data_IF_826885513473
#
_entry.id   IF_826885513473
#
_cell.length_a   1.000
_cell.length_b   1.000
_cell.length_c   1.000
_cell.angle_alpha   90.00
_cell.angle_beta   90.00
_cell.angle_gamma   90.00
#
_symmetry.space_group_name_H-M   'P 1'
#
loop_
_entity.id
_entity.type
_entity.pdbx_description
1 polymer ?
#
# COMPACT_ATOMS: atom_id res chain seq x y z
N UNK A 1 -8.62 -15.89 -4.10
CA UNK A 1 -8.76 -14.81 -3.25
C UNK A 1 -7.55 -14.39 -2.99
N UNK A 2 -7.39 -13.05 -2.62
CA UNK A 2 -6.31 -12.00 -1.95
C UNK A 2 -6.11 -12.91 -0.78
N UNK A 3 -5.09 -14.06 -0.01
CA UNK A 3 -4.52 -14.19 0.73
C UNK A 3 -3.83 -13.48 1.51
N UNK A 4 -3.24 -12.63 0.75
CA UNK A 4 -2.35 -11.64 1.46
C UNK A 4 -2.93 -10.35 1.60
N UNK A 5 -2.86 -9.73 3.20
CA UNK A 5 -3.23 -8.55 3.49
C UNK A 5 -1.96 -8.12 4.44
N UNK A 6 -1.89 -6.54 4.02
CA UNK A 6 -0.96 -5.83 4.94
C UNK A 6 -1.40 -4.97 5.83
N UNK A 7 -0.34 -5.26 7.02
CA UNK A 7 -1.14 -4.80 8.50
C UNK A 7 -0.09 -3.67 8.94
N UNK A 8 -0.80 -2.74 9.57
CA UNK A 8 -0.04 -1.55 9.67
C UNK A 8 -0.25 -1.41 11.26
N UNK A 9 0.72 -1.46 12.30
CA UNK A 9 0.46 -1.23 13.85
C UNK A 9 0.44 0.30 14.28
N UNK A 10 -0.18 0.96 13.69
CA UNK A 10 -0.42 2.83 14.30
C UNK A 10 0.32 2.82 15.56
N UNK A 11 0.40 2.32 16.19
CA UNK A 11 1.06 2.35 17.92
C UNK A 11 2.32 2.26 17.45
N UNK A 12 3.10 1.49 16.86
CA UNK A 12 4.63 0.91 16.82
C UNK A 12 4.88 1.83 15.65
N UNK A 13 4.36 2.24 14.64
CA UNK A 13 5.24 3.21 13.73
C UNK A 13 5.58 4.17 14.08
N UNK A 14 7.10 4.73 13.85
CA UNK A 14 7.95 5.89 14.68
C UNK A 14 7.80 6.93 13.59
N UNK A 15 7.29 6.53 11.90
CA UNK A 15 7.54 7.46 11.04
C UNK A 15 8.72 7.63 10.34
N UNK A 16 10.10 6.53 10.86
CA UNK A 16 11.35 6.41 10.45
C UNK A 16 11.66 6.58 8.73
N UNK A 17 10.59 6.59 8.07
CA UNK A 17 10.61 6.23 6.47
C UNK A 17 11.63 5.05 6.08
N UNK A 18 12.26 3.96 6.88
CA UNK A 18 12.42 2.76 6.22
C UNK A 18 12.15 2.14 5.50
N UNK A 19 10.92 1.94 5.38
CA UNK A 19 10.22 0.87 4.63
C UNK A 19 9.82 1.82 3.12
N UNK A 20 9.74 3.03 2.83
CA UNK A 20 10.17 3.98 1.87
C UNK A 20 11.26 4.04 1.18
N UNK A 21 12.19 4.12 2.00
CA UNK A 21 13.22 4.35 1.30
C UNK A 21 13.68 2.54 0.53
N UNK A 22 13.15 1.87 1.41
CA UNK A 22 13.68 0.31 0.75
C UNK A 22 12.79 0.03 -0.39
N UNK A 23 11.46 0.45 -0.53
CA UNK A 23 10.43 0.45 -1.59
C UNK A 23 11.33 0.65 -2.75
N UNK A 24 11.47 1.98 -2.10
CA UNK A 24 12.04 3.07 -3.46
C UNK A 24 13.33 2.62 -4.10
N UNK A 25 14.34 2.12 -3.04
CA UNK A 25 15.82 1.58 -4.07
C UNK A 25 15.38 0.45 -4.73
N UNK A 26 14.50 -0.75 -4.37
CA UNK A 26 14.28 -1.48 -4.69
C UNK A 26 13.29 -1.84 -6.26
N UNK A 27 12.28 -0.77 -6.10
CA UNK A 27 11.91 -0.40 -7.49
C UNK A 27 12.74 -0.01 -8.33
N UNK A 28 13.87 0.82 -7.90
CA UNK A 28 14.69 2.01 -8.73
C UNK A 28 13.99 3.09 -9.30
N UNK A 29 12.66 3.58 -8.17
CA UNK A 29 12.32 4.74 -8.49
C UNK A 29 13.01 6.14 -8.53
N UNK A 30 12.59 6.92 -9.30
CA UNK A 30 13.09 8.16 -9.66
C UNK A 30 13.21 9.26 -7.84
N UNK A 31 13.63 9.87 -7.37
CA UNK A 31 14.26 10.45 -6.08
C UNK A 31 13.04 11.34 -5.80
N UNK A 32 11.72 11.55 -6.79
CA UNK A 32 10.69 12.77 -6.19
C UNK A 32 9.34 12.15 -6.68
N UNK A 33 9.03 10.39 -6.60
CA UNK A 33 8.33 10.00 -6.79
C UNK A 33 8.31 8.49 -5.78
N UNK A 34 7.41 8.32 -5.17
CA UNK A 34 7.28 6.87 -3.77
C UNK A 34 5.73 6.24 -4.25
N UNK A 35 6.31 4.78 -4.33
CA UNK A 35 4.80 3.85 -4.17
C UNK A 35 4.35 3.56 -2.78
N UNK A 36 4.92 3.94 -1.87
CA UNK A 36 4.60 3.96 -0.67
C UNK A 36 5.33 4.95 0.63
N UNK A 37 4.09 5.57 0.94
CA UNK A 37 4.12 6.92 1.95
C UNK A 37 4.40 6.61 3.09
N UNK A 38 4.52 7.72 3.91
CA UNK A 38 4.54 7.49 5.26
C UNK A 38 3.72 9.07 5.78
N UNK A 39 2.97 9.04 6.06
CA UNK A 39 2.36 10.48 6.29
C UNK A 39 2.32 10.75 8.14
N UNK A 40 2.53 12.02 8.62
CA UNK A 40 1.86 12.13 10.31
C UNK A 40 0.32 12.65 9.89
N UNK A 41 -0.12 11.99 11.39
CA UNK A 41 -1.94 12.28 11.04
C UNK A 41 -1.53 13.03 12.80
N UNK A 42 -1.83 14.02 12.86
CA UNK A 42 -2.14 14.89 14.34
C UNK A 42 -3.90 14.75 14.54
N UNK A 43 -3.97 14.34 16.05
CA UNK A 43 -5.47 14.15 16.72
C UNK A 43 -5.57 14.64 18.13
N UNK A 44 -6.28 14.78 18.50
CA UNK A 44 -6.70 15.34 20.04
C UNK A 44 -6.13 16.86 20.02
N UNK A 45 -6.63 17.31 21.32
CA UNK A 45 -5.70 18.54 21.70
C UNK A 45 -5.64 18.95 23.21
N UNK A 46 -4.68 20.03 23.58
CA UNK A 46 -3.43 20.03 24.46
C UNK A 46 -5.05 19.53 26.05
N UNK A 47 -4.29 19.55 26.70
CA UNK A 47 -3.04 18.83 26.89
C UNK A 47 -3.20 17.26 26.22
N UNK A 48 -4.23 16.37 25.77
CA UNK A 48 -3.74 15.09 25.55
C UNK A 48 -3.62 15.14 23.67
N UNK A 49 -2.11 15.59 22.95
CA UNK A 49 -2.64 15.68 21.38
C UNK A 49 -1.84 13.71 21.00
N UNK A 50 -2.50 13.60 19.96
CA UNK A 50 -1.64 12.08 19.55
C UNK A 50 -1.17 12.76 18.27
N UNK A 51 -0.03 11.78 18.20
CA UNK A 51 0.84 11.39 16.75
C UNK A 51 0.94 10.30 16.20
N UNK A 52 0.31 9.61 15.03
CA UNK A 52 0.57 8.28 14.45
C UNK A 52 0.97 8.41 13.32
N UNK A 53 1.46 7.39 12.74
CA UNK A 53 1.92 7.36 11.00
C UNK A 53 1.28 6.48 10.44
N UNK A 54 0.82 7.10 9.63
CA UNK A 54 -0.10 5.78 8.30
C UNK A 54 0.66 5.50 7.18
N UNK A 55 0.79 4.60 6.72
CA UNK A 55 1.46 4.17 5.79
C UNK A 55 0.55 3.76 4.91
N UNK A 56 0.95 4.47 3.81
CA UNK A 56 -0.39 4.10 2.27
C UNK A 56 0.88 3.79 1.47
N UNK A 57 -0.06 2.76 0.75
CA UNK A 57 0.73 2.46 -0.79
C UNK A 57 -0.16 1.56 -1.54
N UNK A 58 -0.28 0.87 -2.68
CA UNK A 58 -1.24 0.07 -3.48
C UNK A 58 -1.83 -0.75 -2.30
N UNK A 59 -2.86 -0.95 -2.43
CA UNK A 59 -3.68 -1.62 -1.39
C UNK A 59 -4.01 -3.02 -2.04
N UNK A 60 -3.83 -2.89 -3.69
CA UNK A 60 -4.98 -4.61 -3.89
C UNK A 60 -5.94 -5.08 -4.21
N UNK A 61 -7.19 -3.63 -4.03
CA UNK A 61 -7.97 -4.00 -3.81
C UNK A 61 -9.41 -5.03 -4.03
N UNK A 62 -10.40 -5.58 -3.30
CA UNK A 62 -10.98 -6.63 -3.71
C UNK A 62 -12.11 -5.93 -5.28
N UNK A 63 -12.31 -4.74 -5.62
CA UNK A 63 -12.90 -4.29 -6.54
C UNK A 63 -11.94 -3.00 -6.63
N UNK A 64 -10.70 -3.41 -7.69
CA UNK A 64 -10.08 -2.34 -7.83
C UNK A 64 -10.40 -1.05 -8.74
N UNK A 65 -10.84 0.02 -8.57
CA UNK A 65 -11.77 0.77 -9.47
C UNK A 65 -10.34 1.38 -10.98
N UNK A 66 -8.80 1.67 -10.51
CA UNK A 66 -7.93 1.64 -11.31
C UNK A 66 -8.14 0.36 -12.67
N UNK A 67 -8.15 -1.18 -12.65
CA UNK A 67 -9.01 -2.18 -13.13
C UNK A 67 -9.81 -2.03 -14.48
N UNK A 68 -10.91 -1.38 -13.63
CA UNK A 68 -12.02 -0.71 -14.51
C UNK A 68 -12.17 0.12 -15.25
N UNK A 69 -11.52 1.29 -14.80
CA UNK A 69 -10.87 2.44 -16.12
C UNK A 69 -10.43 2.43 -16.91
N UNK A 70 -9.57 1.14 -17.12
CA UNK A 70 -8.35 1.09 -17.85
C UNK A 70 -8.90 1.05 -19.12
N UNK A 71 -8.28 1.80 -20.38
CA UNK A 71 -9.36 1.42 -21.46
C UNK A 71 -8.39 0.82 -22.35
N UNK A 72 -7.07 0.40 -22.25
CA UNK A 72 -6.37 -0.33 -22.73
C UNK A 72 -6.51 -2.09 -21.92
N UNK A 73 -6.70 -1.97 -20.63
CA UNK A 73 -6.68 -3.46 -19.87
C UNK A 73 -5.35 -3.50 -19.70
N UNK A 74 -4.39 -2.65 -19.38
CA UNK A 74 -3.45 -2.55 -18.96
C UNK A 74 -2.61 -2.86 -17.17
N UNK A 75 -4.22 -2.81 -16.77
CA UNK A 75 -3.79 -3.08 -15.53
C UNK A 75 -4.65 -4.04 -14.95
N UNK A 76 -4.50 -5.00 -14.38
CA UNK A 76 -4.88 -6.59 -13.88
C UNK A 76 -4.91 -6.82 -12.86
N UNK A 77 -5.82 -7.50 -12.05
CA UNK A 77 -5.66 -8.41 -10.95
C UNK A 77 -5.83 -9.57 -10.90
N UNK A 78 -4.73 -9.79 -10.48
CA UNK A 78 -4.04 -11.83 -10.48
C UNK A 78 -4.60 -12.45 -9.67
N UNK A 79 -4.84 -13.99 -9.72
CA UNK A 79 -5.05 -14.61 -8.98
C UNK A 79 -4.83 -14.63 -7.93
N UNK A 80 -3.48 -14.20 -7.55
CA UNK A 80 -2.63 -14.22 -6.27
C UNK A 80 -3.28 -12.77 -5.46
N UNK A 81 -4.29 -12.41 -6.50
CA UNK A 81 -5.32 -10.82 -5.39
C UNK A 81 -4.80 -9.67 -5.39
N UNK A 82 -3.07 -10.03 -5.87
CA UNK A 82 -2.18 -8.91 -6.58
C UNK A 82 -3.19 -7.70 -7.70
N UNK A 83 -3.40 -6.86 -7.59
CA UNK A 83 -2.97 -6.06 -8.83
C UNK A 83 -2.11 -5.01 -9.53
N UNK A 84 -1.65 -5.75 -10.83
CA UNK A 84 -0.34 -5.05 -11.17
C UNK A 84 -0.82 -4.37 -12.89
N UNK A 85 0.57 -3.63 -13.19
CA UNK A 85 0.16 -2.79 -14.46
C UNK A 85 1.30 -3.04 -15.09
N UNK A 86 0.97 -3.95 -16.48
CA UNK A 86 1.91 -4.12 -17.48
C UNK A 86 1.89 -2.58 -18.09
N UNK A 87 3.45 -2.22 -18.07
CA UNK A 87 3.83 -1.07 -18.80
C UNK A 87 4.11 -1.34 -20.02
N UNK A 88 3.97 -2.30 -20.97
CA UNK A 88 4.26 -2.31 -22.33
C UNK A 88 3.14 -2.19 -23.18
N UNK A 89 2.05 -2.21 -22.27
CA UNK A 89 0.39 -1.69 -22.52
C UNK A 89 -0.13 -0.41 -22.28
N UNK A 90 0.35 -0.16 -21.04
CA UNK A 90 0.24 1.08 -20.69
C UNK A 90 0.36 2.57 -21.71
N UNK A 91 -0.34 3.44 -21.83
CA UNK A 91 -0.45 4.57 -23.11
C UNK A 91 -0.67 5.69 -21.97
N UNK A 92 -0.45 5.91 -20.74
CA UNK A 92 -0.03 6.79 -20.06
C UNK A 92 -1.63 8.22 -19.99
N UNK A 93 -2.65 7.44 -20.08
CA UNK A 93 -3.76 8.05 -20.03
C UNK A 93 -4.23 8.59 -18.76
N UNK A 94 -3.53 8.40 -17.34
CA UNK A 94 -3.46 8.79 -16.14
C UNK A 94 -5.14 8.47 -15.52
N UNK A 95 -6.08 7.93 -16.43
CA UNK A 95 -7.24 7.69 -15.89
C UNK A 95 -7.53 6.80 -14.19
N UNK A 96 -6.35 6.05 -14.12
CA UNK A 96 -6.23 5.19 -12.94
C UNK A 96 -5.33 5.73 -12.06
N UNK A 97 -4.76 6.92 -12.01
CA UNK A 97 -4.24 8.01 -11.37
C UNK A 97 -5.45 8.61 -11.00
N UNK A 98 -6.65 9.67 -11.29
CA UNK A 98 -7.43 10.12 -10.94
C UNK A 98 -8.55 8.99 -9.89
N UNK A 99 -8.54 8.43 -10.47
CA UNK A 99 -9.69 6.76 -10.07
C UNK A 99 -9.06 6.58 -8.17
N UNK A 100 -8.00 6.04 -8.59
CA UNK A 100 -7.51 5.33 -7.25
C UNK A 100 -7.81 6.64 -6.13
N UNK A 101 -8.87 6.02 -4.84
CA UNK A 101 -8.71 6.80 -3.87
C UNK A 101 -7.94 7.49 -2.83
N UNK A 102 -6.76 6.34 -3.09
CA UNK A 102 -5.72 6.20 -1.63
C UNK A 102 -4.65 7.12 -2.67
N UNK A 103 -4.67 7.22 -3.94
CA UNK A 103 -4.05 8.18 -4.33
C UNK A 103 -2.43 7.34 -5.00
N UNK A 104 -2.45 6.11 -4.99
CA UNK A 104 -1.26 4.90 -5.13
C UNK A 104 -0.51 4.54 -6.14
N UNK A 105 -1.23 5.74 -7.22
CA UNK A 105 -0.43 5.00 -8.56
C UNK A 105 0.12 6.79 -9.04
N UNK A 106 1.26 6.13 -9.35
CA UNK A 106 2.15 7.36 -9.83
C UNK A 106 2.72 7.38 -11.22
N UNK A 107 2.70 8.34 -11.87
CA UNK A 107 3.17 8.84 -12.86
C UNK A 107 4.69 8.41 -13.51
N UNK A 108 5.52 7.79 -14.08
CA UNK A 108 6.86 7.89 -14.49
C UNK A 108 7.30 8.81 -15.03
N UNK A 109 8.30 9.37 -15.40
CA UNK A 109 9.22 10.14 -16.25
C UNK A 109 8.64 9.78 -17.72
N UNK A 110 8.36 8.47 -17.93
CA UNK A 110 8.79 8.06 -19.45
C UNK A 110 7.01 7.96 -19.93
N UNK A 111 5.96 8.58 -18.84
CA UNK A 111 4.60 8.95 -19.46
C UNK A 111 3.57 7.66 -19.07
N UNK A 112 3.96 6.59 -17.99
CA UNK A 112 3.47 5.10 -17.79
C UNK A 112 3.04 5.22 -16.44
N UNK A 113 1.95 4.89 -15.98
CA UNK A 113 1.34 4.82 -14.98
C UNK A 113 2.29 3.77 -14.08
N UNK A 114 2.16 3.42 -12.79
CA UNK A 114 3.44 3.12 -11.58
C UNK A 114 2.51 2.79 -10.54
N UNK A 115 2.93 1.48 -9.35
CA UNK A 115 2.16 1.70 -7.96
C UNK A 115 3.23 0.71 -7.98
N UNK A 116 2.92 0.13 -5.99
CA UNK A 116 3.29 -0.46 -5.43
C UNK A 116 2.83 -2.07 -6.44
N UNK A 117 3.80 -3.35 -6.49
CA UNK A 117 3.86 -4.53 -7.09
C UNK A 117 3.19 -5.49 -6.04
N UNK A 118 3.41 -5.02 -4.57
CA UNK A 118 3.18 -6.25 -3.67
C UNK A 118 4.53 -7.15 -3.30
N UNK A 119 5.58 -6.75 -4.08
CA UNK A 119 6.78 -7.45 -4.24
C UNK A 119 6.35 -8.60 -4.86
N UNK A 120 5.66 -9.25 -6.00
CA UNK A 120 5.22 -10.45 -6.24
C UNK A 120 6.49 -11.54 -6.63
N UNK A 121 7.31 -10.93 -6.99
CA UNK A 121 8.48 -11.91 -7.34
C UNK A 121 9.08 -12.67 -6.23
N UNK A 122 9.75 -11.60 -5.07
CA UNK A 122 9.84 -11.79 -3.92
C UNK A 122 8.41 -12.81 -3.06
N UNK A 123 7.19 -12.74 -3.26
CA UNK A 123 6.86 -13.31 -2.80
C UNK A 123 6.73 -14.31 -3.45
N UNK A 124 6.32 -14.88 -5.04
CA UNK A 124 6.67 -16.18 -5.06
C UNK A 124 7.75 -16.97 -4.35
N UNK A 125 8.61 -16.28 -3.70
CA UNK A 125 10.27 -16.76 -3.45
C UNK A 125 9.97 -17.26 -1.66
N UNK A 126 8.55 -17.18 -0.97
CA UNK A 126 7.99 -17.02 0.07
C UNK A 126 9.15 -16.04 0.88
N UNK A 127 9.29 -14.41 0.27
CA UNK A 127 9.95 -13.95 0.90
C UNK A 127 8.86 -12.75 1.43
N UNK A 128 8.69 -12.12 2.71
CA UNK A 128 8.02 -11.00 2.90
C UNK A 128 8.19 -9.87 1.96
N UNK A 129 7.37 -8.48 1.57
CA UNK A 129 7.83 -7.52 0.95
C UNK A 129 8.66 -7.01 1.47
N UNK A 130 9.78 -6.13 0.86
CA UNK A 130 10.77 -5.41 1.48
C UNK A 130 10.48 -4.43 2.28
N UNK A 131 9.39 -3.23 2.16
CA UNK A 131 8.72 -2.75 3.28
C UNK A 131 8.75 -3.13 4.75
N UNK A 132 8.14 -4.49 4.59
CA UNK A 132 8.15 -5.55 5.76
C UNK A 132 8.94 -5.40 6.58
N UNK A 133 9.93 -6.10 5.19
CA UNK A 133 11.58 -6.94 6.13
C UNK A 133 12.26 -5.08 6.27
N UNK A 134 12.31 -4.56 5.74
CA UNK A 134 13.00 -3.09 6.51
C UNK A 134 12.44 -2.48 7.35
N UNK A 135 11.05 -2.81 8.20
CA UNK A 135 10.69 -2.05 9.07
C UNK A 135 11.15 -2.67 10.72
N UNK A 136 12.26 -1.73 11.48
CA UNK A 136 13.48 -1.53 12.31
C UNK A 136 12.00 -2.16 13.50
N UNK A 137 10.42 -1.35 13.11
CA UNK A 137 9.65 -1.05 14.76
C UNK A 137 9.14 -2.50 14.11
N UNK A 138 8.52 -3.14 13.52
CA UNK A 138 7.77 -4.17 12.91
C UNK A 138 6.74 -3.60 13.37
N UNK A 139 6.30 -2.71 13.17
CA UNK A 139 5.18 -2.41 12.99
C UNK A 139 4.36 -2.51 11.45
N UNK A 140 5.20 -3.33 10.17
CA UNK A 140 4.66 -3.48 9.27
C UNK A 140 4.50 -5.12 9.39
N UNK A 141 3.42 -5.69 8.54
CA UNK A 141 2.88 -7.43 8.29
C UNK A 141 2.38 -7.31 7.01
N UNK A 142 2.82 -8.69 6.50
CA UNK A 142 1.83 -8.98 5.19
C UNK A 142 1.96 -10.53 5.19
N UNK A 143 0.07 -10.73 5.53
CA UNK A 143 0.24 -12.56 5.88
C UNK A 143 -1.55 -12.75 5.41
N UNK A 144 -1.72 -13.58 5.54
CA UNK A 144 -2.88 -14.42 5.46
C UNK A 144 -4.51 -13.07 5.88
N UNK A 145 -5.56 -13.15 5.25
CA UNK A 145 -6.17 -12.35 5.33
C UNK A 145 -7.30 -12.74 7.15
N UNK A 146 -6.69 -13.89 7.16
CA UNK A 146 -7.34 -14.61 8.17
C UNK A 146 -6.76 -14.56 9.41
N UNK A 147 -5.65 -14.15 9.55
CA UNK A 147 -4.07 -13.93 10.41
C UNK A 147 -4.96 -13.28 11.30
N UNK A 148 -5.11 -13.95 13.16
CA UNK A 148 -5.73 -13.33 14.10
C UNK A 148 -4.62 -12.08 14.04
N UNK A 149 -5.50 -11.16 15.28
CA UNK A 149 -4.93 -9.66 15.38
C UNK A 149 -3.65 -9.85 16.47
N UNK A 150 -2.72 -9.29 16.40
CA UNK A 150 -2.02 -9.12 17.54
C UNK A 150 -3.18 -8.67 18.78
N UNK A 151 -2.60 -9.48 19.90
CA UNK A 151 -3.15 -8.81 21.34
C UNK A 151 -2.95 -7.43 21.81
N UNK A 152 -4.22 -7.14 22.71
CA UNK A 152 -4.39 -5.78 22.51
C UNK A 152 -4.84 -4.89 21.43
N UNK A 153 -4.69 -4.76 20.15
CA UNK A 153 -4.48 -4.20 19.02
C UNK A 153 -5.96 -4.35 18.45
N UNK A 154 -6.19 -3.14 18.14
CA UNK A 154 -8.22 -3.04 16.83
C UNK A 154 -8.27 -2.74 16.24
N UNK A 155 -8.80 -2.59 15.06
CA UNK A 155 -8.73 -2.37 13.82
C UNK A 155 -9.16 -0.69 13.97
N UNK A 156 -8.00 0.10 12.94
CA UNK A 156 -8.40 1.93 13.31
C UNK A 156 -10.14 1.74 12.10
N UNK A 157 -11.13 2.22 13.22
CA UNK A 157 -12.03 2.93 12.64
C UNK A 157 -12.29 3.90 11.55
N UNK A 158 -11.33 4.50 11.95
CA UNK A 158 -11.50 6.06 11.12
C UNK A 158 -10.73 5.55 9.54
N UNK A 159 -10.52 4.70 9.37
CA UNK A 159 -9.80 4.55 7.82
C UNK A 159 -10.88 3.93 7.15
N UNK A 160 -11.62 5.35 5.61
CA UNK A 160 -11.76 5.12 5.17
C UNK A 160 -11.75 3.67 3.73
N UNK A 161 -12.28 2.56 3.78
CA UNK A 161 -12.26 1.99 2.38
C UNK A 161 -12.86 2.17 1.29
N UNK A 162 -13.59 3.29 1.18
CA UNK A 162 -14.29 3.46 0.27
C UNK A 162 -15.27 2.46 -0.45
N UNK A 163 -15.40 1.58 0.14
CA UNK A 163 -16.39 0.31 -0.58
C UNK A 163 -15.65 -0.49 -1.25
N UNK A 164 -14.24 -0.68 -1.73
CA UNK A 164 -13.89 -1.13 -2.55
C UNK A 164 -12.73 -2.21 -2.02
N UNK A 165 -12.92 -2.91 -0.71
CA UNK A 165 -12.26 -3.59 -0.27
C UNK A 165 -10.20 -4.05 -0.42
N UNK A 166 -9.93 -2.69 0.56
CA UNK A 166 -8.19 -2.29 0.05
C UNK A 166 -7.85 -3.38 0.66
N UNK A 167 -6.55 -4.41 0.97
CA UNK A 167 -6.31 -5.19 1.12
C UNK A 167 -4.89 -4.92 1.83
N UNK A 168 -6.09 -4.10 3.41
CA UNK A 168 -5.14 -3.36 4.17
C UNK A 168 -5.58 -3.82 5.30
N UNK A 169 -5.09 -3.33 6.65
CA UNK A 169 -5.93 -3.15 7.88
C UNK A 169 -4.80 -2.81 8.61
N UNK A 170 -5.37 -1.03 9.44
CA UNK A 170 -4.39 -0.80 10.45
C UNK A 170 -4.79 -1.14 11.50
N UNK A 171 -4.23 -1.17 12.69
CA UNK A 171 -4.45 -1.78 13.92
C UNK A 171 -3.86 -0.14 14.79
N UNK A 172 -4.87 0.02 15.63
CA UNK A 172 -4.57 0.81 16.58
C UNK A 172 -4.76 0.30 17.74
N UNK A 173 -4.45 1.30 18.77
CA UNK A 173 -4.72 0.72 20.58
C UNK A 173 -5.50 0.85 21.33
#
# INVERSE_FOLDING_TARGET
MNDRVFTVDLARCTGCQACSVACKDRADLPDDLDWLRVEPHEAGAYPNPTLYYRVTHCFHCADPSCVEVCPVTAIVKHESGLVQIDHELCVGCEACVAACPFGAIVMLPQGIASKCNGCADEADEGRNPVCVRACPMRALDCGPAESELPPLRALDQDFDDHGIGPAVRYLHR
#
